data_IF_642619813920
#
_entry.id   IF_642619813920
#
_cell.length_a   1.000
_cell.length_b   1.000
_cell.length_c   1.000
_cell.angle_alpha   90.00
_cell.angle_beta   90.00
_cell.angle_gamma   90.00
#
_symmetry.space_group_name_H-M   'P 1'
#
loop_
_entity.id
_entity.type
_entity.pdbx_description
1 polymer ?
#
# COMPACT_ATOMS: atom_id res chain seq x y z
N UNK A 1 5.59 7.64 2.83
CA UNK A 1 6.41 6.34 1.04
C UNK A 1 5.73 5.88 0.78
N UNK A 2 4.94 4.36 1.29
CA UNK A 2 4.05 3.75 0.80
C UNK A 2 3.14 4.69 -0.14
N UNK A 3 2.29 5.32 1.03
CA UNK A 3 0.77 5.85 0.23
C UNK A 3 0.95 6.48 -1.33
N UNK A 4 2.40 7.20 -1.48
CA UNK A 4 3.01 7.42 -2.37
C UNK A 4 3.36 6.89 -3.65
N UNK A 5 2.89 5.59 -3.54
CA UNK A 5 3.77 3.69 -4.75
C UNK A 5 1.98 3.92 -4.42
N UNK A 6 0.94 3.59 -3.50
CA UNK A 6 0.12 3.67 -4.25
C UNK A 6 -0.63 4.47 -5.01
N UNK A 7 -1.04 5.82 -4.84
CA UNK A 7 -1.78 7.03 -5.86
C UNK A 7 -0.82 6.87 -7.02
N UNK A 8 0.34 6.58 -6.74
CA UNK A 8 0.84 6.37 -8.24
C UNK A 8 0.81 5.42 -8.84
N UNK A 9 0.64 4.51 -8.75
CA UNK A 9 -0.43 3.19 -8.95
C UNK A 9 -1.89 3.21 -9.24
N UNK A 10 -2.16 4.03 -9.08
CA UNK A 10 -4.05 4.49 -8.97
C UNK A 10 -4.00 5.40 -10.50
N UNK A 11 -3.23 6.47 -10.11
CA UNK A 11 -2.92 7.47 -11.01
C UNK A 11 -2.35 7.33 -12.21
N UNK A 12 -0.95 6.62 -12.14
CA UNK A 12 -0.24 5.85 -13.84
C UNK A 12 -0.39 4.40 -13.58
N UNK A 13 -1.81 3.86 -13.69
CA UNK A 13 -1.22 1.83 -13.77
C UNK A 13 -0.32 1.41 -14.90
N UNK A 14 -0.15 2.39 -15.77
CA UNK A 14 0.83 1.51 -16.78
C UNK A 14 2.10 1.59 -16.49
N UNK A 15 2.75 2.90 -15.66
CA UNK A 15 4.03 3.29 -15.07
C UNK A 15 4.49 2.71 -14.04
N UNK A 16 3.40 1.90 -13.13
CA UNK A 16 3.72 1.07 -11.81
C UNK A 16 3.08 -0.34 -11.61
N UNK A 17 3.00 -1.18 -12.70
CA UNK A 17 2.32 -2.21 -13.42
C UNK A 17 3.45 -3.35 -12.72
N UNK A 18 4.59 -3.00 -12.50
CA UNK A 18 5.27 -4.09 -11.87
C UNK A 18 5.53 -3.98 -10.50
N UNK A 19 4.71 -2.50 -9.80
CA UNK A 19 5.17 -2.72 -8.26
C UNK A 19 3.50 -3.34 -7.50
N UNK A 20 4.24 -4.22 -6.91
CA UNK A 20 2.94 -5.27 -5.78
C UNK A 20 3.37 -3.92 -4.55
N UNK A 21 2.20 -3.59 -4.27
CA UNK A 21 1.98 -2.53 -3.26
C UNK A 21 2.18 -2.90 -2.03
N UNK A 22 2.07 -4.00 -1.47
CA UNK A 22 1.75 -4.59 -0.35
C UNK A 22 3.32 -5.36 -0.03
N UNK A 23 4.27 -5.73 -1.24
CA UNK A 23 5.79 -5.67 -1.14
C UNK A 23 6.55 -4.54 -0.78
N UNK A 24 6.14 -3.88 -1.99
CA UNK A 24 7.01 -2.23 -1.90
C UNK A 24 6.59 -1.78 0.18
N UNK A 25 5.33 -2.04 0.37
CA UNK A 25 5.34 -1.65 1.47
C UNK A 25 6.02 -2.23 2.13
N UNK A 26 6.28 -3.46 2.61
CA UNK A 26 7.13 -4.49 3.41
C UNK A 26 8.69 -3.88 3.01
N UNK A 27 8.78 -3.56 2.07
CA UNK A 27 10.78 -3.11 1.86
C UNK A 27 10.64 -1.92 2.59
N UNK A 28 9.59 -0.81 2.28
CA UNK A 28 9.88 0.55 3.09
C UNK A 28 9.74 0.54 4.28
N UNK A 29 9.29 -0.66 5.10
CA UNK A 29 8.91 -0.51 6.94
C UNK A 29 10.58 -1.04 7.18
N UNK A 30 10.75 -2.52 6.36
CA UNK A 30 12.20 -3.21 6.58
C UNK A 30 13.18 -2.01 6.67
N UNK A 31 12.91 -1.17 5.96
CA UNK A 31 14.08 0.32 5.49
C UNK A 31 13.82 1.12 6.64
N UNK A 32 12.99 1.38 6.74
CA UNK A 32 12.68 2.40 8.25
C UNK A 32 12.36 2.21 9.20
N UNK A 33 11.55 0.91 9.67
CA UNK A 33 11.92 0.42 10.94
C UNK A 33 12.43 -1.12 11.48
N UNK A 34 12.90 -1.70 10.40
CA UNK A 34 14.02 -2.66 10.26
C UNK A 34 12.87 -4.27 10.24
N UNK A 35 11.62 -4.08 10.02
CA UNK A 35 10.55 -4.89 10.18
C UNK A 35 9.45 -4.83 8.82
N UNK A 36 9.27 -6.09 8.03
CA UNK A 36 7.83 -5.75 7.55
C UNK A 36 6.65 -5.96 8.34
N UNK A 37 6.05 -4.74 8.12
CA UNK A 37 4.53 -4.91 9.32
C UNK A 37 3.68 -4.42 8.86
N UNK A 38 3.63 -4.42 6.73
CA UNK A 38 2.28 -4.08 6.38
C UNK A 38 1.19 -4.75 6.98
N UNK A 39 1.06 -5.93 7.03
CA UNK A 39 -0.04 -6.86 7.25
C UNK A 39 -0.59 -5.98 8.89
N UNK A 40 0.26 -6.02 9.65
CA UNK A 40 0.05 -5.27 11.08
C UNK A 40 -0.76 -4.04 10.32
N UNK A 41 -0.49 -2.97 9.77
CA UNK A 41 -0.70 -2.39 9.69
C UNK A 41 -2.42 -1.79 9.20
N UNK A 42 -1.90 -3.31 8.14
CA UNK A 42 -3.03 -3.21 7.14
C UNK A 42 -4.84 -3.40 7.91
N UNK A 43 -4.22 -4.67 9.41
CA UNK A 43 -5.55 -5.16 10.36
C UNK A 43 -5.67 -3.98 10.80
N UNK A 44 -4.99 -3.23 11.40
CA UNK A 44 -5.43 -1.98 12.53
C UNK A 44 -5.92 -0.95 12.27
N UNK A 45 -5.14 -0.48 10.85
CA UNK A 45 -6.09 0.63 10.21
C UNK A 45 -6.33 0.41 8.62
N UNK A 46 -6.96 -0.21 8.22
CA UNK A 46 -7.46 -0.52 6.51
C UNK A 46 -6.15 -0.31 5.85
N UNK A 47 -6.27 -1.71 4.97
CA UNK A 47 -5.39 -1.55 4.01
C UNK A 47 -4.82 -0.57 2.53
N UNK A 48 -4.60 -0.84 2.15
CA UNK A 48 -4.53 -0.13 0.32
C UNK A 48 -5.35 -0.41 -0.37
N UNK A 49 -6.89 -0.33 -0.56
CA UNK A 49 -8.04 -0.51 -0.94
C UNK A 49 -9.00 0.43 -1.14
N UNK A 50 -9.48 0.00 -2.33
CA UNK A 50 -10.90 0.88 -3.04
C UNK A 50 -12.32 0.28 -1.35
N UNK A 51 -12.60 1.97 -0.92
CA UNK A 51 -13.81 2.23 0.05
C UNK A 51 -14.68 2.03 -0.96
N UNK A 52 -15.79 1.16 -0.51
CA UNK A 52 -17.53 1.25 -0.61
C UNK A 52 -18.15 1.98 -0.65
N UNK A 53 -18.89 2.89 -0.74
CA UNK A 53 -19.52 3.46 0.00
C UNK A 53 -21.73 3.46 0.06
N UNK A 54 -21.80 2.29 -1.12
CA UNK A 54 -23.08 1.99 -1.91
C UNK A 54 -23.94 1.51 -0.45
N UNK A 55 -23.86 1.21 0.84
CA UNK A 55 -24.28 0.87 1.94
C UNK A 55 -24.70 1.38 2.70
N UNK A 56 -24.29 2.66 2.79
CA UNK A 56 -24.41 3.99 3.49
C UNK A 56 -26.36 4.95 3.10
#
# INVERSE_FOLDING_TARGET
MANAYYIGKIVYPERFSDINIEEKSDEIYEFLVSKAVYSEMAENYCGFENINFSNQ
#
